data_IF_754485589909
#
_entry.id   IF_754485589909
#
_cell.length_a   1.000
_cell.length_b   1.000
_cell.length_c   1.000
_cell.angle_alpha   90.00
_cell.angle_beta   90.00
_cell.angle_gamma   90.00
#
_symmetry.space_group_name_H-M   'P 1'
#
loop_
_entity.id
_entity.type
_entity.pdbx_description
1 polymer ?
#
# COMPACT_ATOMS: atom_id res chain seq x y z
N UNK A 1 -5.04 -13.47 0.67
CA UNK A 1 -4.57 -12.95 -0.62
C UNK A 1 -3.25 -12.77 -0.98
N UNK A 2 -2.22 -13.19 -1.75
CA UNK A 2 -0.65 -13.45 -1.53
C UNK A 2 -0.12 -12.15 -2.26
N UNK A 3 -0.01 -11.30 -2.24
CA UNK A 3 0.47 -9.93 -3.43
C UNK A 3 2.06 -11.01 -3.94
N UNK A 4 2.36 -11.16 -5.83
CA UNK A 4 3.25 -12.04 -5.83
C UNK A 4 3.96 -10.70 -6.92
N UNK A 5 5.51 -10.86 -7.08
CA UNK A 5 6.32 -9.96 -7.69
C UNK A 5 6.51 -10.67 -8.97
N UNK A 6 6.18 -9.83 -10.10
CA UNK A 6 6.92 -10.18 -11.28
C UNK A 6 7.74 -11.50 -11.53
N UNK A 7 8.26 -11.59 -10.67
CA UNK A 7 9.14 -13.23 -10.48
C UNK A 7 8.83 -13.75 -9.61
N UNK A 8 7.53 -13.94 -9.23
CA UNK A 8 6.36 -15.17 -8.69
C UNK A 8 7.01 -15.03 -7.34
N UNK A 9 7.94 -14.34 -6.85
CA UNK A 9 7.80 -14.22 -5.17
C UNK A 9 7.14 -13.69 -4.15
N UNK A 10 6.75 -14.21 -3.22
CA UNK A 10 5.57 -13.60 -2.52
C UNK A 10 6.39 -12.20 -1.59
N UNK A 11 5.49 -11.23 -2.25
CA UNK A 11 5.84 -9.88 -1.08
C UNK A 11 5.07 -9.86 0.15
N UNK A 12 6.36 -9.70 0.96
CA UNK A 12 6.11 -9.55 2.00
C UNK A 12 6.12 -8.20 2.30
N UNK A 13 5.54 -7.06 2.55
CA UNK A 13 5.90 -5.71 2.71
C UNK A 13 6.02 -5.68 4.36
N UNK A 14 6.75 -5.70 4.72
CA UNK A 14 7.41 -5.69 6.58
C UNK A 14 6.98 -4.16 7.07
N UNK A 15 6.70 -3.47 5.61
CA UNK A 15 6.45 -1.84 6.20
C UNK A 15 5.58 -1.33 5.18
N UNK A 16 5.12 -0.18 5.88
CA UNK A 16 4.19 0.12 4.53
C UNK A 16 4.27 1.30 3.25
N UNK A 17 6.26 1.88 4.07
CA UNK A 17 6.33 2.19 2.90
C UNK A 17 7.26 1.43 1.82
N UNK A 18 7.37 -0.03 2.12
CA UNK A 18 7.68 -0.98 0.95
C UNK A 18 6.55 -1.08 0.10
N UNK A 19 5.33 -1.14 0.87
CA UNK A 19 3.96 -1.49 -0.19
C UNK A 19 3.08 0.07 -1.17
N UNK A 20 3.78 1.14 -0.98
CA UNK A 20 3.85 2.61 -1.25
C UNK A 20 4.66 2.66 -1.99
N UNK A 21 6.09 2.60 -2.36
CA UNK A 21 6.80 2.18 -2.90
C UNK A 21 6.50 1.46 -4.49
N UNK A 22 6.22 -0.08 -3.81
CA UNK A 22 5.32 -0.75 -5.00
C UNK A 22 4.67 -0.67 -5.74
N UNK A 23 3.83 -0.02 -5.25
CA UNK A 23 2.47 0.82 -5.29
C UNK A 23 2.54 1.34 -6.70
N UNK A 24 3.42 2.68 -6.43
CA UNK A 24 4.29 3.81 -6.84
C UNK A 24 4.87 3.40 -8.56
N UNK A 25 5.53 2.06 -7.58
CA UNK A 25 6.19 1.56 -9.60
C UNK A 25 5.82 0.88 -10.32
N UNK A 26 4.26 0.15 -9.85
CA UNK A 26 3.23 -0.28 -10.64
C UNK A 26 2.41 0.72 -10.80
N UNK A 27 2.36 1.77 -11.62
CA UNK A 27 1.49 2.61 -11.60
C UNK A 27 0.64 3.16 -10.65
N UNK A 28 1.01 2.83 -9.82
CA UNK A 28 -0.16 3.80 -8.75
C UNK A 28 0.75 5.10 -8.60
N UNK A 29 -0.39 6.59 -8.45
CA UNK A 29 -0.41 7.06 -8.03
C UNK A 29 -0.70 7.33 -6.31
N UNK A 30 0.13 8.19 -5.50
CA UNK A 30 -0.54 8.32 -4.12
C UNK A 30 -1.38 9.41 -4.23
N UNK A 31 -2.53 9.68 -3.47
CA UNK A 31 -3.64 10.96 -3.46
C UNK A 31 -3.54 11.35 -2.29
N UNK A 32 -3.60 10.68 -0.87
CA UNK A 32 -3.84 11.10 0.14
C UNK A 32 -3.65 9.80 1.70
N UNK A 33 -3.47 10.43 2.70
CA UNK A 33 -3.29 9.37 3.71
C UNK A 33 -4.07 10.14 4.68
N UNK A 34 -4.68 9.25 5.44
CA UNK A 34 -5.57 9.88 6.90
C UNK A 34 -5.73 8.71 8.04
N UNK A 35 -5.61 9.01 9.51
CA UNK A 35 -5.55 7.84 10.54
C UNK A 35 -7.27 8.31 10.78
N UNK A 36 -8.05 6.70 10.93
CA UNK A 36 -8.86 6.79 11.99
C UNK A 36 -8.84 6.02 13.07
N UNK A 37 -9.66 6.94 13.79
CA UNK A 37 -9.69 5.78 15.13
C UNK A 37 -10.35 5.26 15.38
N UNK A 38 -10.60 3.92 15.47
CA UNK A 38 -11.27 2.80 15.55
C UNK A 38 -11.21 2.10 17.06
N UNK A 39 -11.75 1.87 18.02
CA UNK A 39 -11.91 0.79 19.38
C UNK A 39 -10.45 1.50 20.30
N UNK A 40 -10.35 2.32 20.06
CA UNK A 40 -8.51 3.05 21.27
C UNK A 40 -7.92 2.82 19.59
N UNK A 41 -7.75 2.19 18.49
CA UNK A 41 -6.63 2.17 17.75
C UNK A 41 -6.42 2.99 16.61
N UNK A 42 -5.20 3.15 16.22
CA UNK A 42 -5.09 3.96 15.32
C UNK A 42 -5.12 3.47 13.79
N UNK A 43 -5.91 3.30 13.04
CA UNK A 43 -5.97 2.96 11.30
C UNK A 43 -5.46 4.05 10.67
N UNK A 44 -4.11 3.62 9.68
CA UNK A 44 -3.45 4.50 9.21
C UNK A 44 -4.26 4.05 7.16
N UNK A 45 -4.72 4.70 6.65
CA UNK A 45 -5.33 4.55 5.81
C UNK A 45 -4.35 5.32 4.35
N UNK A 46 -4.04 4.84 3.41
CA UNK A 46 -3.66 5.14 2.11
C UNK A 46 -3.92 5.08 1.00
N UNK A 47 -4.17 6.16 0.58
CA UNK A 47 -5.27 6.28 -0.90
C UNK A 47 -4.81 6.20 -2.11
N UNK A 48 -4.62 5.38 -3.25
CA UNK A 48 -3.82 5.41 -4.25
C UNK A 48 -4.74 5.61 -5.64
N UNK A 49 -4.20 5.98 -6.15
CA UNK A 49 -5.17 6.01 -7.95
C UNK A 49 -4.23 5.01 -8.78
N UNK A 50 -4.77 4.19 -9.40
CA UNK A 50 -4.38 3.57 -10.75
C UNK A 50 -3.67 5.01 -12.08
N UNK A 51 -2.71 4.94 -12.33
CA UNK A 51 -2.10 5.93 -13.41
C UNK A 51 -3.02 5.65 -14.68
N UNK A 52 -3.73 5.81 -15.37
CA UNK A 52 -4.05 5.21 -16.83
C UNK A 52 -3.28 5.61 -17.85
#
# INVERSE_FOLDING_TARGET
MKIKDMKGKDIQFNYMVEALNFMTKNGYEFIQAYTSIEEEQSIYHYLLKKKN
#
